data_IF_678733297098
#
_entry.id   IF_678733297098
#
_cell.length_a   1.000
_cell.length_b   1.000
_cell.length_c   1.000
_cell.angle_alpha   90.00
_cell.angle_beta   90.00
_cell.angle_gamma   90.00
#
_symmetry.space_group_name_H-M   'P 1'
#
loop_
_entity.id
_entity.type
_entity.pdbx_description
1 polymer ?
#
# COMPACT_ATOMS: atom_id res chain seq x y z
N UNK A 1 -41.80 11.27 13.77
CA UNK A 1 -41.22 12.20 13.08
C UNK A 1 -39.23 12.62 12.92
N UNK A 2 -39.33 12.59 11.82
CA UNK A 2 -37.87 12.08 11.47
C UNK A 2 -37.06 13.00 11.36
N UNK A 3 -35.56 13.04 12.14
CA UNK A 3 -35.07 14.41 12.47
C UNK A 3 -34.02 14.04 11.05
N UNK A 4 -34.04 14.91 10.32
CA UNK A 4 -33.34 15.01 9.19
C UNK A 4 -31.94 14.90 9.21
N UNK A 5 -31.24 14.29 8.53
CA UNK A 5 -29.55 14.44 8.35
C UNK A 5 -28.97 15.64 7.30
N UNK A 6 -29.03 16.97 8.41
CA UNK A 6 -28.79 17.78 7.74
C UNK A 6 -27.19 18.95 8.85
N UNK A 7 -27.43 18.02 10.20
CA UNK A 7 -26.49 18.31 10.83
C UNK A 7 -24.95 17.27 10.70
N UNK A 8 -24.05 17.86 9.94
CA UNK A 8 -22.71 17.06 10.06
C UNK A 8 -21.75 17.50 8.80
N UNK A 9 -21.82 18.80 8.28
CA UNK A 9 -20.75 19.38 7.67
C UNK A 9 -19.81 21.22 7.96
N UNK A 10 -19.61 20.35 9.06
CA UNK A 10 -18.51 21.61 9.93
C UNK A 10 -17.06 21.21 10.17
N UNK A 11 -15.96 21.52 8.97
CA UNK A 11 -14.77 21.29 9.66
C UNK A 11 -14.00 20.98 8.34
N UNK A 12 -13.24 21.83 7.73
CA UNK A 12 -12.25 21.97 7.06
C UNK A 12 -11.87 23.29 6.62
N UNK A 13 -11.54 23.83 7.54
CA UNK A 13 -10.76 25.32 7.44
C UNK A 13 -9.77 25.54 7.96
N UNK A 14 -8.56 25.83 7.21
CA UNK A 14 -7.28 26.30 7.99
C UNK A 14 -5.83 25.94 7.59
N UNK A 15 -5.39 26.47 6.25
CA UNK A 15 -5.08 28.03 6.24
C UNK A 15 -3.22 27.51 5.61
N UNK A 16 -3.05 28.22 4.56
CA UNK A 16 -1.63 28.13 4.23
C UNK A 16 -1.25 29.72 4.41
N UNK A 17 0.16 29.90 4.58
CA UNK A 17 0.47 31.14 3.82
C UNK A 17 2.35 30.84 4.51
N UNK A 18 3.20 31.29 3.43
CA UNK A 18 4.86 31.82 3.43
C UNK A 18 5.58 31.15 4.01
N UNK A 19 6.74 30.92 3.49
CA UNK A 19 7.84 31.75 3.04
C UNK A 19 9.52 31.49 3.98
N UNK A 20 10.36 31.34 3.06
CA UNK A 20 12.12 31.78 3.21
C UNK A 20 12.81 30.92 3.55
N UNK A 21 13.81 30.55 3.00
CA UNK A 21 15.37 29.97 2.93
C UNK A 21 16.06 29.51 4.18
N UNK A 22 17.30 28.97 4.08
CA UNK A 22 18.41 28.40 4.03
C UNK A 22 19.08 27.96 5.12
N UNK A 23 19.95 26.68 5.21
CA UNK A 23 21.00 26.19 5.86
C UNK A 23 20.41 25.61 7.14
N UNK A 24 21.20 24.25 7.00
CA UNK A 24 22.33 23.78 8.19
C UNK A 24 22.51 22.23 7.64
N UNK A 25 23.55 21.72 7.83
CA UNK A 25 23.83 20.04 7.63
C UNK A 25 23.63 19.84 9.10
N UNK A 26 23.95 18.24 9.22
CA UNK A 26 24.65 17.72 10.17
C UNK A 26 24.16 16.10 10.53
N UNK A 27 24.92 15.20 9.62
CA UNK A 27 25.50 14.04 10.37
C UNK A 27 24.62 13.27 11.85
N UNK A 28 24.14 12.11 11.83
CA UNK A 28 24.03 11.10 12.07
C UNK A 28 23.24 10.62 13.80
N UNK A 29 23.35 9.11 13.69
CA UNK A 29 22.63 8.23 14.34
C UNK A 29 21.60 8.44 15.26
N UNK A 30 21.04 7.35 15.65
CA UNK A 30 20.51 6.76 17.01
C UNK A 30 18.71 7.18 17.09
N UNK A 31 18.01 6.25 17.42
CA UNK A 31 16.55 6.33 17.82
C UNK A 31 16.70 7.20 19.20
N UNK A 32 15.73 7.81 18.99
CA UNK A 32 14.66 8.69 20.19
C UNK A 32 13.55 9.60 19.60
N UNK A 33 12.37 9.40 20.54
CA UNK A 33 11.15 10.43 20.30
C UNK A 33 11.13 11.66 20.31
N UNK A 34 10.07 11.71 19.65
CA UNK A 34 9.15 13.39 19.66
C UNK A 34 9.83 15.00 19.74
N UNK A 35 10.11 15.90 18.95
CA UNK A 35 9.67 16.96 18.96
C UNK A 35 9.94 17.50 17.41
N UNK A 36 8.57 17.93 16.85
CA UNK A 36 8.19 18.98 15.83
C UNK A 36 8.83 18.79 14.62
N UNK A 37 8.81 17.83 13.48
CA UNK A 37 9.25 18.04 11.83
C UNK A 37 8.35 17.61 10.88
N UNK A 38 8.50 18.93 10.17
CA UNK A 38 7.39 19.13 9.28
C UNK A 38 6.68 17.67 8.14
N UNK A 39 5.93 17.48 8.49
CA UNK A 39 5.23 16.68 7.47
C UNK A 39 5.56 17.05 6.07
N UNK A 40 6.52 16.65 5.63
CA UNK A 40 6.25 16.71 4.20
C UNK A 40 6.15 15.03 3.73
N UNK A 41 5.36 14.89 3.73
CA UNK A 41 4.86 13.57 3.27
C UNK A 41 5.63 12.94 2.21
N UNK A 42 6.73 12.68 1.81
CA UNK A 42 7.56 11.58 0.61
C UNK A 42 8.33 11.42 1.58
N UNK A 43 7.85 10.33 2.09
CA UNK A 43 8.85 9.20 3.12
C UNK A 43 9.57 8.61 1.46
N UNK A 44 10.87 9.15 2.08
CA UNK A 44 12.19 8.50 1.11
C UNK A 44 12.10 7.37 0.23
N UNK A 45 11.19 7.65 -1.13
CA UNK A 45 11.79 7.10 -2.21
C UNK A 45 13.32 6.89 -2.46
N UNK A 46 13.63 6.27 -2.10
CA UNK A 46 15.19 6.08 -2.55
C UNK A 46 15.07 5.72 -4.29
N UNK A 47 15.21 6.71 -5.41
CA UNK A 47 15.27 7.15 -6.34
C UNK A 47 15.02 5.76 -7.18
N UNK A 48 13.58 5.45 -6.88
CA UNK A 48 13.08 4.12 -7.96
C UNK A 48 13.36 4.23 -8.98
N UNK A 49 13.98 3.18 -9.94
CA UNK A 49 13.62 3.20 -11.50
C UNK A 49 12.13 3.70 -12.19
N UNK A 50 11.80 4.09 -13.16
CA UNK A 50 10.73 4.14 -14.09
C UNK A 50 10.06 3.19 -13.69
N UNK A 51 10.37 1.51 -14.12
CA UNK A 51 9.29 0.52 -14.03
C UNK A 51 9.27 0.00 -12.54
N UNK A 52 10.03 0.25 -11.25
CA UNK A 52 9.59 0.11 -10.03
C UNK A 52 8.12 0.60 -10.11
N UNK A 53 8.67 2.32 -10.54
CA UNK A 53 7.33 3.23 -9.96
C UNK A 53 6.38 2.84 -10.57
N UNK A 54 6.13 1.87 -11.93
CA UNK A 54 5.16 1.53 -12.63
C UNK A 54 4.81 0.46 -11.71
N UNK A 55 5.34 -0.64 -11.63
CA UNK A 55 4.98 -1.32 -11.11
C UNK A 55 4.33 -1.43 -9.48
N UNK A 56 5.05 -0.17 -8.69
CA UNK A 56 4.75 0.09 -7.51
C UNK A 56 2.62 0.84 -7.62
N UNK A 57 2.23 1.34 -8.52
CA UNK A 57 1.34 2.03 -9.20
C UNK A 57 0.33 1.09 -9.65
N UNK A 58 0.76 -0.01 -9.95
CA UNK A 58 -0.12 -1.42 -10.32
C UNK A 58 -0.06 -2.50 -8.99
N UNK A 59 0.61 -2.27 -7.99
CA UNK A 59 0.47 -2.52 -6.69
C UNK A 59 -1.23 -1.72 -5.97
N UNK A 60 -0.72 -0.70 -6.33
CA UNK A 60 -1.70 0.29 -5.35
C UNK A 60 -2.89 0.27 -6.18
N UNK A 61 -2.80 -0.20 -7.65
CA UNK A 61 -4.31 -0.09 -8.26
C UNK A 61 -4.71 -2.01 -8.32
N UNK A 62 -4.08 -2.98 -7.40
CA UNK A 62 -4.69 -4.04 -7.19
C UNK A 62 -4.97 -4.08 -5.66
N UNK A 63 -4.65 -3.31 -5.06
CA UNK A 63 -4.85 -2.98 -3.69
C UNK A 63 -6.06 -2.39 -3.67
N UNK A 64 -6.19 -1.56 -4.59
CA UNK A 64 -7.73 -1.28 -4.74
C UNK A 64 -9.11 -2.01 -5.20
N UNK A 65 -8.49 -3.56 -5.62
CA UNK A 65 -9.49 -4.28 -5.85
C UNK A 65 -9.91 -5.40 -4.91
N UNK A 66 -8.64 -5.69 -4.14
CA UNK A 66 -8.35 -6.77 -3.22
C UNK A 66 -8.59 -6.51 -2.07
N UNK A 67 -8.55 -5.36 -1.81
CA UNK A 67 -8.98 -4.87 0.03
C UNK A 67 -9.75 -4.70 0.13
N UNK A 68 -10.86 -5.32 1.34
CA UNK A 68 -11.91 -4.13 1.76
C UNK A 68 -12.08 -3.14 2.04
N UNK A 69 -13.55 -2.86 1.90
CA UNK A 69 -13.74 -1.59 1.53
C UNK A 69 -13.81 -0.16 2.81
N UNK A 70 -13.83 -1.02 3.96
CA UNK A 70 -13.25 -0.73 4.99
C UNK A 70 -11.82 0.10 5.57
N UNK A 71 -10.47 -0.47 4.83
CA UNK A 71 -9.37 0.07 4.35
C UNK A 71 -8.97 0.77 4.34
N UNK A 72 -8.79 2.46 4.67
CA UNK A 72 -8.93 3.75 4.60
C UNK A 72 -6.92 3.58 4.15
N UNK A 73 -6.80 4.71 3.61
CA UNK A 73 -5.68 5.00 2.54
C UNK A 73 -5.05 3.84 2.32
N UNK A 74 -5.47 3.14 1.52
CA UNK A 74 -4.78 1.65 0.85
C UNK A 74 -3.51 2.44 0.02
N UNK A 75 -3.20 3.57 -0.68
CA UNK A 75 -2.29 3.98 -1.51
C UNK A 75 -0.86 4.33 -0.65
N UNK A 76 -1.14 4.86 0.39
CA UNK A 76 0.11 5.48 1.26
C UNK A 76 0.81 4.26 2.09
N UNK A 77 -0.09 3.55 2.36
CA UNK A 77 0.58 1.81 2.85
C UNK A 77 1.17 0.85 2.00
N UNK A 78 0.46 0.93 0.80
CA UNK A 78 0.83 0.31 -0.43
C UNK A 78 2.33 0.52 -1.44
N UNK A 79 1.79 2.19 -1.30
CA UNK A 79 3.37 2.99 -1.36
C UNK A 79 4.56 2.62 -0.51
N UNK A 80 4.60 2.87 0.77
CA UNK A 80 5.53 2.22 1.88
C UNK A 80 5.97 1.18 1.69
N UNK A 81 5.53 0.49 1.75
CA UNK A 81 5.71 -1.19 1.55
C UNK A 81 6.49 -1.72 0.16
N UNK A 82 5.83 -1.50 -0.69
CA UNK A 82 6.41 -1.59 -2.07
C UNK A 82 7.40 -0.46 -2.23
N UNK A 83 8.23 0.10 -2.13
CA UNK A 83 8.86 1.50 -2.64
C UNK A 83 10.27 0.14 -1.86
N UNK A 84 9.99 0.13 -0.54
CA UNK A 84 10.78 -0.44 0.27
C UNK A 84 11.51 -2.06 -0.39
N UNK A 85 10.42 -2.35 -0.56
CA UNK A 85 10.50 -3.89 -1.05
C UNK A 85 11.27 -3.59 -2.96
N UNK A 86 10.64 -3.44 -3.30
CA UNK A 86 11.07 -3.13 -4.83
C UNK A 86 12.51 -1.98 -5.17
N UNK A 87 12.90 -1.15 -3.95
CA UNK A 87 14.46 -0.79 -3.91
C UNK A 87 15.21 -1.52 -3.30
N UNK A 88 15.08 -2.90 -2.43
CA UNK A 88 15.64 -3.44 -1.59
C UNK A 88 16.44 -4.83 -2.65
N UNK A 89 14.80 -5.03 -3.56
CA UNK A 89 14.85 -6.58 -4.43
C UNK A 89 14.75 -5.98 -5.80
N UNK A 90 15.92 -6.23 -6.51
CA UNK A 90 16.02 -5.55 -7.68
C UNK A 90 15.55 -6.39 -8.92
N UNK A 91 15.94 -8.01 -7.98
CA UNK A 91 15.30 -9.19 -8.97
C UNK A 91 13.54 -8.93 -9.08
N UNK A 92 12.93 -9.11 -8.01
CA UNK A 92 11.96 -9.21 -7.89
C UNK A 92 11.30 -7.94 -8.42
N UNK A 93 11.89 -6.61 -8.36
CA UNK A 93 11.10 -5.48 -9.55
C UNK A 93 10.80 -5.93 -11.07
N UNK A 94 12.13 -6.45 -11.33
CA UNK A 94 12.05 -6.84 -12.83
C UNK A 94 10.96 -7.57 -12.84
N UNK A 95 10.99 -8.79 -11.90
CA UNK A 95 10.18 -10.11 -12.78
C UNK A 95 8.64 -9.53 -12.42
N UNK A 96 8.59 -8.56 -11.68
CA UNK A 96 6.81 -7.81 -11.23
C UNK A 96 7.44 -7.02 -12.33
N UNK A 97 7.83 -6.16 -12.79
CA UNK A 97 7.99 -5.25 -14.04
C UNK A 97 7.40 -6.22 -15.37
N UNK A 98 7.79 -7.00 -15.97
CA UNK A 98 7.96 -8.47 -16.93
C UNK A 98 6.63 -9.10 -16.62
N UNK A 99 5.88 -9.09 -15.37
CA UNK A 99 4.70 -9.04 -15.20
C UNK A 99 3.33 -8.59 -15.55
N UNK A 100 3.55 -7.48 -14.93
CA UNK A 100 2.78 -6.47 -14.94
C UNK A 100 3.16 -5.43 -17.11
N UNK A 101 3.94 -6.14 -17.52
CA UNK A 101 3.95 -5.90 -19.29
C UNK A 101 2.43 -7.10 -19.75
N UNK A 102 2.55 -8.59 -18.93
CA UNK A 102 1.36 -9.32 -19.52
C UNK A 102 -0.20 -8.52 -19.36
N UNK A 103 -0.07 -8.00 -17.83
CA UNK A 103 -1.18 -7.45 -17.26
C UNK A 103 -1.76 -6.50 -18.10
N UNK A 104 -0.98 -5.25 -18.57
CA UNK A 104 -1.18 -4.48 -19.43
C UNK A 104 -1.43 -5.09 -20.92
N UNK A 105 -0.97 -6.12 -21.58
CA UNK A 105 -1.40 -6.87 -22.55
C UNK A 105 -2.71 -7.43 -22.02
N UNK A 106 -3.41 -7.58 -21.40
CA UNK A 106 -4.59 -8.39 -21.20
C UNK A 106 -5.88 -7.16 -21.23
N UNK A 107 -5.24 -6.02 -20.31
CA UNK A 107 -6.10 -4.92 -19.84
C UNK A 107 -6.17 -4.29 -21.29
N UNK A 108 -5.29 -4.17 -22.51
CA UNK A 108 -5.49 -3.74 -23.89
C UNK A 108 -6.27 -4.09 -24.43
N UNK A 109 -6.17 -5.74 -24.37
CA UNK A 109 -6.83 -6.17 -25.02
C UNK A 109 -8.76 -6.35 -24.67
N UNK A 110 -8.83 -6.26 -23.65
CA UNK A 110 -9.90 -6.05 -22.97
C UNK A 110 -10.94 -4.89 -23.02
N UNK A 111 -9.71 -3.71 -23.15
CA UNK A 111 -10.48 -2.39 -22.19
C UNK A 111 -9.96 -1.04 -23.09
N UNK A 112 -8.34 -1.35 -23.80
CA UNK A 112 -8.04 -0.49 -24.77
C UNK A 112 -6.70 0.66 -24.05
N UNK A 113 -6.84 0.13 -22.48
CA UNK A 113 -5.96 1.18 -21.26
C UNK A 113 -5.13 0.30 -21.00
N UNK A 114 -4.22 0.88 -20.04
CA UNK A 114 -3.01 -0.06 -19.42
C UNK A 114 -4.03 -0.27 -18.12
N UNK A 115 -3.40 -1.07 -17.15
CA UNK A 115 -4.08 -1.25 -16.20
C UNK A 115 -4.17 -0.62 -15.23
N UNK A 116 -3.46 0.47 -14.83
CA UNK A 116 -3.19 1.02 -13.63
C UNK A 116 -3.89 2.26 -14.16
N UNK A 117 -4.55 2.68 -15.59
CA UNK A 117 -5.84 3.28 -16.02
C UNK A 117 -7.09 3.30 -15.89
N UNK A 118 -7.61 1.61 -15.63
CA UNK A 118 -8.96 1.57 -15.51
C UNK A 118 -9.49 2.13 -14.64
N UNK A 119 -10.80 1.97 -14.84
CA UNK A 119 -11.40 2.27 -13.36
C UNK A 119 -11.68 0.76 -12.36
N UNK A 120 -11.89 0.77 -11.25
CA UNK A 120 -11.30 -0.44 -9.96
C UNK A 120 -12.06 -1.99 -10.73
N UNK A 121 -14.06 -1.82 -11.32
CA UNK A 121 -14.25 -2.66 -11.62
C UNK A 121 -13.92 -3.19 -13.01
N UNK A 122 -12.85 -2.72 -13.73
CA UNK A 122 -12.08 -3.08 -15.17
C UNK A 122 -11.02 -4.01 -14.65
N UNK A 123 -10.21 -3.51 -13.55
CA UNK A 123 -9.72 -4.05 -13.14
C UNK A 123 -9.75 -5.05 -12.38
N UNK A 124 -10.85 -5.17 -11.62
CA UNK A 124 -11.17 -6.66 -11.14
C UNK A 124 -11.44 -7.44 -12.46
N UNK A 125 -12.09 -7.30 -13.65
CA UNK A 125 -12.57 -8.16 -14.27
C UNK A 125 -10.87 -8.44 -15.63
N UNK A 126 -9.99 -7.57 -15.70
CA UNK A 126 -8.76 -7.86 -16.03
C UNK A 126 -8.44 -9.39 -14.92
N UNK A 127 -7.89 -9.00 -13.86
CA UNK A 127 -8.12 -10.07 -12.55
C UNK A 127 -7.94 -11.12 -13.20
N UNK A 128 -9.85 -11.31 -13.44
CA UNK A 128 -10.53 -12.41 -13.00
C UNK A 128 -10.17 -12.70 -14.92
N UNK A 129 -9.53 -12.53 -15.65
CA UNK A 129 -9.23 -12.74 -16.98
C UNK A 129 -8.36 -13.41 -16.98
N UNK A 130 -7.19 -12.73 -16.94
CA UNK A 130 -6.22 -13.40 -16.21
C UNK A 130 -6.12 -14.90 -15.50
N UNK A 131 -7.05 -15.16 -14.84
CA UNK A 131 -7.03 -16.48 -14.17
C UNK A 131 -6.55 -16.28 -12.64
N UNK A 132 -5.69 -14.96 -11.91
CA UNK A 132 -5.27 -14.09 -11.12
C UNK A 132 -5.84 -15.05 -8.97
N UNK A 133 -7.34 -14.86 -9.61
CA UNK A 133 -8.18 -15.40 -8.33
C UNK A 133 -8.11 -16.82 -8.35
N UNK A 134 -7.68 -17.86 -9.12
CA UNK A 134 -7.55 -19.29 -9.37
C UNK A 134 -6.58 -19.68 -9.13
N UNK A 135 -5.65 -19.08 -9.91
CA UNK A 135 -3.90 -19.49 -9.51
C UNK A 135 -3.20 -20.18 -8.60
N UNK A 136 -2.29 -20.96 -8.15
CA UNK A 136 -1.40 -21.20 -7.31
C UNK A 136 -0.25 -20.11 -7.78
N UNK A 137 -0.22 -19.51 -6.80
CA UNK A 137 1.49 -18.15 -6.67
C UNK A 137 2.59 -19.20 -7.27
N UNK A 138 2.89 -18.93 -8.19
CA UNK A 138 4.38 -19.11 -8.77
C UNK A 138 5.23 -18.14 -9.79
N UNK A 139 6.17 -17.68 -9.09
CA UNK A 139 6.78 -16.67 -9.47
C UNK A 139 7.90 -17.08 -10.85
N UNK A 140 8.09 -18.40 -11.42
CA UNK A 140 8.86 -19.03 -12.73
C UNK A 140 6.92 -19.61 -13.54
N UNK A 141 6.09 -19.38 -13.24
CA UNK A 141 4.77 -19.86 -13.72
C UNK A 141 4.45 -19.53 -14.52
N UNK A 142 3.01 -19.56 -15.38
CA UNK A 142 2.19 -18.69 -16.23
C UNK A 142 1.62 -17.12 -16.04
N UNK A 143 1.30 -16.93 -16.35
CA UNK A 143 1.16 -15.02 -16.07
C UNK A 143 0.17 -15.56 -14.80
N UNK A 144 -0.90 -15.95 -14.94
CA UNK A 144 -1.82 -15.98 -13.93
C UNK A 144 -1.36 -15.88 -12.78
N UNK A 145 -0.60 -17.39 -12.47
CA UNK A 145 0.44 -17.77 -11.21
C UNK A 145 1.37 -16.42 -10.97
N UNK A 146 2.01 -15.80 -12.19
CA UNK A 146 2.98 -14.75 -11.82
C UNK A 146 2.35 -12.98 -11.42
N UNK A 147 0.60 -13.25 -12.11
CA UNK A 147 0.34 -12.18 -11.55
C UNK A 147 -0.37 -12.25 -9.79
N UNK A 148 -1.02 -13.25 -9.83
CA UNK A 148 -1.08 -13.92 -8.21
C UNK A 148 -0.05 -13.60 -7.19
N UNK A 149 1.07 -14.35 -7.97
CA UNK A 149 2.81 -13.96 -6.82
C UNK A 149 2.90 -12.32 -6.82
N UNK A 150 2.80 -11.72 -7.78
CA UNK A 150 3.51 -10.72 -7.83
C UNK A 150 2.84 -9.29 -7.43
N UNK A 151 1.59 -9.26 -7.49
CA UNK A 151 0.37 -8.45 -7.46
C UNK A 151 -0.54 -8.53 -6.21
N UNK A 152 -1.50 -10.00 -6.43
CA UNK A 152 -2.12 -9.86 -5.02
C UNK A 152 -1.81 -10.72 -4.12
N UNK A 153 -1.47 -11.55 -4.05
CA UNK A 153 -0.19 -12.19 -2.83
C UNK A 153 0.38 -10.83 -2.21
N UNK A 154 1.51 -10.23 -2.83
CA UNK A 154 2.09 -9.09 -2.10
C UNK A 154 1.36 -7.79 -1.71
N UNK A 155 0.32 -7.88 -2.14
CA UNK A 155 -0.71 -6.49 -2.16
C UNK A 155 -0.75 -7.24 -0.42
N UNK A 156 -1.65 -8.05 -0.40
CA UNK A 156 -2.22 -8.80 0.48
C UNK A 156 -1.56 -8.99 1.54
N UNK A 157 -0.60 -9.42 1.61
CA UNK A 157 0.84 -9.31 2.42
C UNK A 157 1.19 -8.04 3.31
N UNK A 158 1.59 -7.03 2.23
CA UNK A 158 1.41 -5.71 2.97
C UNK A 158 0.18 -5.18 4.04
N UNK A 159 -1.16 -5.68 3.20
CA UNK A 159 -2.54 -5.41 4.41
C UNK A 159 -2.08 -6.36 5.65
N UNK A 160 -1.62 -7.42 5.44
CA UNK A 160 -1.80 -8.53 6.64
C UNK A 160 -0.65 -8.16 7.88
N UNK A 161 0.61 -7.36 7.13
CA UNK A 161 1.49 -7.33 7.86
C UNK A 161 1.71 -5.66 8.19
N UNK A 162 0.60 -4.75 7.65
CA UNK A 162 -0.03 -3.53 8.15
C UNK A 162 -0.30 -3.51 9.89
N UNK A 163 0.01 -2.66 10.82
CA UNK A 163 -0.66 -2.91 11.85
C UNK A 163 -2.29 -2.30 11.61
N UNK A 164 -2.47 -1.33 10.63
CA UNK A 164 -3.84 -1.41 10.13
C UNK A 164 -4.83 -3.17 10.19
N UNK A 165 -4.18 -3.80 9.02
CA UNK A 165 -4.81 -4.69 8.75
C UNK A 165 -4.27 -6.09 9.48
N UNK A 166 -3.62 -5.83 10.46
CA UNK A 166 -3.21 -6.93 11.79
C UNK A 166 -4.33 -6.78 12.59
N UNK A 167 -4.99 -4.81 13.10
CA UNK A 167 -6.60 -4.92 13.46
C UNK A 167 -7.44 -5.80 12.96
N UNK A 168 -7.62 -5.46 11.86
CA UNK A 168 -9.00 -6.22 10.81
C UNK A 168 -9.26 -7.17 10.98
N UNK A 169 -7.81 -7.86 11.20
CA UNK A 169 -8.09 -9.38 11.16
C UNK A 169 -7.86 -9.99 12.64
N UNK A 170 -7.94 -9.52 13.50
CA UNK A 170 -7.40 -9.60 14.59
C UNK A 170 -6.10 -10.67 15.22
N UNK A 171 -4.95 -10.31 14.28
CA UNK A 171 -3.47 -10.88 14.40
C UNK A 171 -3.12 -9.55 15.02
N UNK A 172 -3.20 -8.69 15.70
CA UNK A 172 -2.71 -8.21 16.56
C UNK A 172 -1.56 -9.04 17.28
N UNK A 173 -0.81 -8.71 17.27
CA UNK A 173 0.73 -9.02 18.17
C UNK A 173 0.23 -8.75 19.71
N UNK A 174 0.07 -10.35 20.39
CA UNK A 174 -0.42 -10.08 21.97
C UNK A 174 0.36 -9.78 22.52
N UNK A 175 0.15 -9.01 23.77
CA UNK A 175 1.44 -8.06 24.30
C UNK A 175 1.86 -8.88 25.29
N UNK A 176 3.14 -8.09 25.63
CA UNK A 176 3.81 -8.84 26.46
C UNK A 176 5.10 -9.86 25.34
N UNK A 177 4.96 -10.00 24.41
CA UNK A 177 6.07 -9.93 23.35
C UNK A 177 6.62 -8.77 22.73
N UNK A 178 7.68 -8.58 22.67
CA UNK A 178 8.75 -7.76 21.82
C UNK A 178 7.96 -6.80 20.72
N UNK A 179 6.85 -5.90 21.05
CA UNK A 179 6.18 -4.88 19.60
C UNK A 179 5.00 -5.03 19.55
N UNK A 180 4.53 -5.46 21.29
CA UNK A 180 2.88 -4.67 21.49
C UNK A 180 2.23 -4.13 22.21
N UNK A 181 1.54 -3.09 21.66
CA UNK A 181 1.06 -1.38 22.36
C UNK A 181 0.82 -1.48 23.42
N UNK A 182 0.66 -1.34 24.46
CA UNK A 182 0.05 -1.03 26.12
C UNK A 182 -1.17 -1.82 26.45
N UNK A 183 -1.90 -2.53 25.82
CA UNK A 183 -2.76 -3.26 26.15
C UNK A 183 -2.29 -4.51 27.64
N UNK A 184 -1.01 -5.00 27.74
CA UNK A 184 -0.53 -5.84 28.47
C UNK A 184 0.69 -5.37 29.51
N UNK A 185 0.22 -4.37 29.26
CA UNK A 185 0.98 -3.71 30.97
C UNK A 185 0.11 -3.30 32.23
N UNK A 186 -0.73 -3.83 32.14
CA UNK A 186 -1.76 -4.27 33.40
C UNK A 186 -2.24 -5.68 33.55
N UNK A 187 -1.36 -5.95 34.39
CA UNK A 187 -1.54 -7.10 34.91
C UNK A 187 -3.48 -6.96 36.39
N UNK A 188 -4.20 -7.95 36.07
CA UNK A 188 -5.44 -7.96 36.80
C UNK A 188 -5.03 -7.13 38.49
N UNK A 189 -5.86 -6.24 38.52
CA UNK A 189 -6.09 -5.63 40.30
C UNK A 189 -5.88 -7.22 41.41
N UNK A 190 -4.89 -6.87 42.26
CA UNK A 190 -4.54 -7.80 43.55
C UNK A 190 -5.77 -7.94 44.26
#
# INVERSE_FOLDING_TARGET
MELTRRDALAALAGAGILGGGSAAALARDGFAEESGRDSDGSGRSGDLTAESEAVLAAMVATAAVVYPSAVGNVRAFVESYGATKLAERPAFAAAAAETLTALDGESRVSFDAAFVDLAPGDREVVLGRVGADTAEPDPDGTAAERVRYYFVNETLFALYTSPTGGRLVGIENPQGHPGGTDSYQRGPPG
#
